data_IF_607758706201
#
_entry.id   IF_607758706201
#
_cell.length_a   1.000
_cell.length_b   1.000
_cell.length_c   1.000
_cell.angle_alpha   90.00
_cell.angle_beta   90.00
_cell.angle_gamma   90.00
#
_symmetry.space_group_name_H-M   'P 1'
#
loop_
_entity.id
_entity.type
_entity.pdbx_description
1 polymer ?
#
# COMPACT_ATOMS: atom_id res chain seq x y z
N UNK A 1 -10.19 -18.47 2.49
CA UNK A 1 -10.61 -17.48 1.51
C UNK A 1 -10.53 -16.43 1.87
N UNK A 2 -9.74 -15.78 2.86
CA UNK A 2 -9.55 -14.70 3.54
C UNK A 2 -8.22 -14.18 3.15
N UNK A 3 -6.97 -15.15 2.25
CA UNK A 3 -6.33 -13.89 1.60
C UNK A 3 -6.76 -13.28 0.45
N UNK A 4 -8.00 -13.96 0.04
CA UNK A 4 -8.30 -13.56 -1.74
C UNK A 4 -8.82 -12.11 -1.31
N UNK A 5 -9.50 -11.94 -0.01
CA UNK A 5 -10.13 -10.35 0.04
C UNK A 5 -8.78 -9.83 0.37
N UNK A 6 -7.77 -10.19 1.23
CA UNK A 6 -6.80 -8.81 1.39
C UNK A 6 -5.72 -8.59 -0.20
N UNK A 7 -5.90 -9.53 -0.97
CA UNK A 7 -5.73 -9.17 -2.10
C UNK A 7 -6.27 -8.39 -3.32
N UNK A 8 -7.98 -8.60 -3.27
CA UNK A 8 -8.78 -7.99 -3.38
C UNK A 8 -8.28 -6.44 -3.21
N UNK A 9 -8.89 -6.11 -1.45
CA UNK A 9 -8.80 -4.93 -1.19
C UNK A 9 -7.00 -4.02 -1.14
N UNK A 10 -5.99 -4.74 -1.25
CA UNK A 10 -4.86 -4.20 -1.95
C UNK A 10 -4.63 -3.98 -3.11
N UNK A 11 -5.62 -4.51 -4.26
CA UNK A 11 -5.28 -4.50 -5.97
C UNK A 11 -6.47 -3.07 -5.42
N UNK A 12 -7.50 -2.82 -4.86
CA UNK A 12 -8.47 -1.57 -5.01
C UNK A 12 -8.05 -0.16 -4.33
N UNK A 13 -6.93 -0.74 -3.73
CA UNK A 13 -6.36 0.57 -2.81
C UNK A 13 -5.32 0.78 -4.17
N UNK A 14 -4.16 -0.03 -4.65
CA UNK A 14 -3.67 0.68 -5.47
C UNK A 14 -4.74 1.27 -6.80
N UNK A 15 -5.82 0.79 -6.91
CA UNK A 15 -6.45 1.46 -8.35
C UNK A 15 -7.14 2.86 -8.10
N UNK A 16 -7.20 3.07 -6.71
CA UNK A 16 -7.42 4.12 -5.94
C UNK A 16 -6.36 5.47 -6.37
N UNK A 17 -5.42 4.95 -6.02
CA UNK A 17 -3.80 5.57 -6.42
C UNK A 17 -3.77 6.09 -7.58
N UNK A 18 -3.68 5.41 -8.47
CA UNK A 18 -3.34 4.98 -10.09
C UNK A 18 -4.56 6.06 -10.12
N UNK A 19 -5.79 5.92 -10.19
CA UNK A 19 -7.27 7.22 -10.63
C UNK A 19 -6.73 8.33 -10.72
N UNK A 20 -6.17 8.25 -8.72
CA UNK A 20 -6.21 9.78 -8.31
C UNK A 20 -4.78 10.44 -9.40
N UNK A 21 -4.23 9.63 -9.43
CA UNK A 21 -2.78 10.21 -10.35
C UNK A 21 -3.80 10.37 -11.91
N UNK A 22 -4.38 9.73 -11.78
CA UNK A 22 -4.72 10.14 -13.65
C UNK A 22 -5.86 11.35 -13.35
N UNK A 23 -6.60 11.79 -12.21
CA UNK A 23 -7.40 12.26 -11.83
C UNK A 23 -6.69 14.38 -12.40
N UNK A 24 -5.47 14.31 -12.03
CA UNK A 24 -5.14 15.68 -12.87
C UNK A 24 -4.96 15.77 -13.85
N UNK A 25 -5.52 14.72 -14.64
CA UNK A 25 -5.39 15.16 -16.14
C UNK A 25 -6.77 15.45 -17.14
N UNK A 26 -7.59 15.41 -15.83
CA UNK A 26 -8.69 15.24 -16.32
C UNK A 26 -9.46 16.46 -15.62
N UNK A 27 -9.16 17.38 -14.45
CA UNK A 27 -9.61 18.31 -13.81
C UNK A 27 -8.72 18.89 -13.85
N UNK A 28 -8.68 20.44 -14.23
CA UNK A 28 -7.84 21.54 -14.20
C UNK A 28 -8.40 22.11 -12.88
N UNK A 29 -7.53 22.73 -11.79
CA UNK A 29 -7.21 23.24 -10.26
C UNK A 29 -7.29 22.18 -9.22
N UNK A 30 -7.10 20.71 -9.58
CA UNK A 30 -6.96 19.98 -7.93
C UNK A 30 -6.34 20.81 -7.14
N UNK A 31 -6.04 20.88 -6.03
CA UNK A 31 -5.29 21.11 -4.94
C UNK A 31 -4.75 19.96 -4.93
N UNK A 32 -3.38 20.18 -5.53
CA UNK A 32 -2.05 19.33 -5.83
C UNK A 32 -1.28 19.01 -4.61
N UNK A 33 -1.76 19.84 -3.40
CA UNK A 33 -1.25 19.13 -2.13
C UNK A 33 -2.00 18.16 -1.44
N UNK A 34 -3.24 18.26 -1.91
CA UNK A 34 -4.18 17.80 -1.25
C UNK A 34 -4.35 16.33 -1.91
N UNK A 35 -4.08 16.34 -3.19
CA UNK A 35 -4.26 15.04 -4.16
C UNK A 35 -2.92 14.17 -3.74
N UNK A 36 -1.79 14.76 -3.97
CA UNK A 36 -0.47 13.62 -3.16
C UNK A 36 -0.77 13.52 -2.10
N UNK A 37 -1.29 14.03 -0.97
CA UNK A 37 -1.76 13.50 0.54
C UNK A 37 -2.79 12.36 0.15
N UNK A 38 -3.29 12.47 -0.48
CA UNK A 38 -4.12 11.43 -0.99
C UNK A 38 -3.91 10.13 -1.21
N UNK A 39 -3.24 10.48 -2.32
CA UNK A 39 -2.32 9.79 -2.86
C UNK A 39 -1.53 8.76 -2.13
N UNK A 40 -0.77 9.71 -1.44
CA UNK A 40 0.19 8.88 -0.80
C UNK A 40 -0.19 8.24 0.54
N UNK A 41 -1.43 8.64 1.01
CA UNK A 41 -2.24 8.11 2.31
C UNK A 41 -2.86 6.53 1.78
N UNK A 42 -3.20 6.09 0.72
CA UNK A 42 -3.90 4.96 0.32
C UNK A 42 -2.44 4.12 -0.33
N UNK A 43 -1.42 4.46 -0.63
CA UNK A 43 -0.76 3.88 -1.00
C UNK A 43 -0.15 2.89 0.27
N UNK A 44 0.00 3.76 1.09
CA UNK A 44 0.37 3.81 2.71
C UNK A 44 -0.82 2.50 3.00
N UNK A 45 -1.82 2.47 2.96
CA UNK A 45 -2.99 1.64 3.44
C UNK A 45 -2.86 0.42 2.55
N UNK A 46 -2.56 0.31 1.08
CA UNK A 46 -2.05 -0.23 0.46
C UNK A 46 -1.39 -1.51 1.17
N UNK A 47 -0.11 -0.61 1.11
CA UNK A 47 0.96 -1.66 1.97
C UNK A 47 0.84 -2.39 3.24
N UNK A 48 0.15 -1.81 4.05
CA UNK A 48 -0.44 -2.07 5.79
C UNK A 48 -1.52 -2.95 5.50
N UNK A 49 -2.42 -3.58 4.53
CA UNK A 49 -3.75 -4.40 4.11
C UNK A 49 -2.37 -5.20 3.46
N UNK A 50 -1.32 -5.38 2.77
CA UNK A 50 -0.81 -6.44 2.41
C UNK A 50 -0.06 -7.29 3.31
N UNK A 51 0.75 -6.26 4.20
CA UNK A 51 1.39 -6.59 5.47
C UNK A 51 0.28 -7.81 6.75
N UNK A 52 -1.21 -7.23 6.36
CA UNK A 52 -1.79 -8.05 7.13
C UNK A 52 -2.63 -8.96 6.46
N UNK A 53 -2.51 -9.34 5.69
CA UNK A 53 -3.14 -10.64 5.09
C UNK A 53 -1.64 -11.31 4.91
N UNK A 54 -0.54 -10.57 4.04
CA UNK A 54 0.87 -11.81 4.92
C UNK A 54 0.98 -12.32 6.55
N UNK A 55 0.87 -11.94 7.09
CA UNK A 55 1.04 -12.37 8.43
C UNK A 55 -0.36 -13.23 9.06
N UNK A 56 -1.91 -12.83 8.54
CA UNK A 56 -2.76 -13.81 8.36
C UNK A 56 -2.35 -15.31 7.68
N UNK A 57 -1.75 -15.37 6.32
CA UNK A 57 -1.17 -16.46 5.99
C UNK A 57 0.29 -16.92 6.49
N UNK A 58 0.76 -17.01 7.61
CA UNK A 58 1.84 -17.01 7.86
C UNK A 58 2.05 -18.76 7.69
N UNK A 59 3.31 -19.28 6.66
CA UNK A 59 2.93 -20.71 6.54
C UNK A 59 3.55 -21.45 7.53
N UNK A 60 2.66 -22.40 8.30
CA UNK A 60 3.35 -22.98 9.41
C UNK A 60 4.50 -23.71 9.29
N UNK A 61 5.04 -24.43 8.18
CA UNK A 61 5.80 -24.99 7.80
C UNK A 61 7.39 -24.00 8.46
N UNK A 62 7.87 -24.93 9.08
CA UNK A 62 9.50 -23.99 9.40
C UNK A 62 10.36 -23.94 8.18
N UNK A 63 10.60 -24.55 7.67
CA UNK A 63 11.62 -24.27 6.05
C UNK A 63 10.41 -25.18 5.00
N UNK A 64 10.05 -23.94 4.34
CA UNK A 64 9.68 -23.88 2.87
C UNK A 64 9.87 -22.83 2.23
N UNK A 65 10.55 -22.70 1.38
CA UNK A 65 10.96 -21.96 0.27
C UNK A 65 9.63 -20.40 0.17
N UNK A 66 8.25 -20.97 0.53
CA UNK A 66 7.31 -20.14 0.86
C UNK A 66 7.11 -19.23 1.76
N UNK A 67 8.03 -19.62 2.93
CA UNK A 67 7.87 -18.85 4.28
C UNK A 67 9.34 -18.06 3.70
N UNK A 68 10.31 -18.05 2.97
CA UNK A 68 11.36 -17.04 2.36
C UNK A 68 10.57 -15.69 1.62
N UNK A 69 9.82 -16.20 0.97
CA UNK A 69 9.26 -15.14 0.03
C UNK A 69 7.96 -14.97 0.67
N UNK A 70 7.71 -15.14 1.88
CA UNK A 70 6.65 -14.61 2.86
C UNK A 70 7.46 -13.16 3.48
N UNK A 71 8.72 -13.59 4.35
CA UNK A 71 9.78 -12.67 4.54
C UNK A 71 9.91 -11.42 3.59
N UNK A 72 10.05 -11.95 2.74
CA UNK A 72 10.65 -10.99 1.28
C UNK A 72 9.47 -9.86 1.34
N UNK A 73 7.98 -10.39 0.83
CA UNK A 73 7.18 -9.44 0.83
C UNK A 73 6.47 -8.77 2.19
N UNK A 74 6.89 -9.75 3.31
CA UNK A 74 6.59 -8.32 4.79
C UNK A 74 7.85 -7.11 4.24
N UNK A 75 8.81 -8.04 4.39
CA UNK A 75 10.25 -6.98 4.53
C UNK A 75 9.96 -5.65 3.72
N UNK A 76 9.90 -6.16 2.25
CA UNK A 76 9.45 -4.95 1.29
C UNK A 76 8.10 -4.16 1.48
N UNK A 77 7.14 -4.81 2.08
CA UNK A 77 6.12 -4.45 2.24
C UNK A 77 6.33 -2.60 3.65
N UNK A 78 6.82 -3.18 4.58
CA UNK A 78 7.14 -2.58 5.79
C UNK A 78 7.86 -1.57 5.09
N UNK A 79 9.03 -1.44 4.19
CA UNK A 79 10.03 -0.39 4.09
C UNK A 79 9.19 0.73 3.14
N UNK A 80 8.13 -0.41 2.18
CA UNK A 80 7.47 0.83 1.36
C UNK A 80 6.53 1.49 2.07
N UNK A 81 6.19 0.85 3.33
CA UNK A 81 5.16 1.42 4.11
C UNK A 81 5.76 2.90 5.07
N UNK A 82 7.28 2.74 5.25
CA UNK A 82 7.74 3.10 6.39
C UNK A 82 7.75 4.88 5.10
N UNK A 83 8.68 4.38 3.77
CA UNK A 83 8.39 6.01 2.64
C UNK A 83 7.31 6.00 2.87
N UNK A 84 5.74 5.68 2.22
CA UNK A 84 4.42 6.48 2.01
C UNK A 84 4.52 7.05 3.51
N UNK A 85 4.55 6.74 4.79
CA UNK A 85 4.69 7.31 5.77
C UNK A 85 5.59 8.91 6.33
N UNK A 86 6.90 8.41 5.64
CA UNK A 86 7.22 9.73 5.65
C UNK A 86 6.98 10.68 4.51
N UNK A 87 6.73 10.36 3.43
CA UNK A 87 5.77 10.84 2.48
C UNK A 87 4.86 11.99 2.87
N UNK A 88 3.79 11.08 3.48
CA UNK A 88 2.63 11.44 3.72
C UNK A 88 2.65 12.67 5.20
N UNK A 89 3.68 12.75 6.04
CA UNK A 89 4.44 13.50 7.15
C UNK A 89 4.55 14.93 6.37
N UNK A 90 5.56 14.10 5.72
CA UNK A 90 6.01 15.87 4.74
C UNK A 90 5.09 16.74 3.52
N UNK A 91 4.02 16.19 3.33
CA UNK A 91 2.90 16.68 2.73
C UNK A 91 1.64 17.28 3.72
N UNK A 92 1.74 17.11 4.99
CA UNK A 92 1.23 17.13 5.90
C UNK A 92 1.87 18.79 6.88
N UNK A 93 3.21 18.39 6.53
CA UNK A 93 4.12 19.73 7.02
C UNK A 93 3.88 21.25 6.10
N UNK A 94 3.44 20.74 4.94
CA UNK A 94 3.38 22.47 4.24
C UNK A 94 2.02 22.99 4.78
#
# INVERSE_FOLDING_TARGET
MKIIQYIILYNIMWGISIAMCYLHCFINDINYTLQDCLITFFELLAWIVLIIGAIDTFPQNKYSNKRVWFYYAIMGGFISAIHSFIGLINTLKI
#
